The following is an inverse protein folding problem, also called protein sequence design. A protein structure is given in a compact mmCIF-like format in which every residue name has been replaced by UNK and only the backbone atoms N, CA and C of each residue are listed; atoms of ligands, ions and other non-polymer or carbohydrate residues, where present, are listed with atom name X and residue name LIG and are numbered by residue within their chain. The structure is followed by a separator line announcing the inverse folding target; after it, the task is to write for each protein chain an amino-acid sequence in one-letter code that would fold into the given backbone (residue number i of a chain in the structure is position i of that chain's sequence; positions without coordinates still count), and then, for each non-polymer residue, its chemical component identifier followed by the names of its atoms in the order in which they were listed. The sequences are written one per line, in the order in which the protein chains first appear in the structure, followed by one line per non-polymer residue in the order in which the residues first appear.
data_IF_601039565070
#
_entry.id   IF_601039565070
#
_cell.length_a   1.000
_cell.length_b   1.000
_cell.length_c   1.000
_cell.angle_alpha   90.00
_cell.angle_beta   90.00
_cell.angle_gamma   90.00
#
_symmetry.space_group_name_H-M   'P 1'
#
loop_
_entity.id
_entity.type
_entity.pdbx_description
1 polymer ?
#
# COMPACT_ATOMS: atom_id res chain seq x y z
N UNK A 1 3.00 16.48 -7.98
CA UNK A 1 3.58 16.20 -6.64
C UNK A 1 3.85 14.55 -6.24
N UNK A 2 5.43 14.25 -5.93
CA UNK A 2 5.61 12.99 -6.15
C UNK A 2 5.74 12.54 -4.59
N UNK A 3 4.87 11.64 -4.16
CA UNK A 3 4.82 10.84 -3.07
C UNK A 3 6.15 10.04 -2.63
N UNK A 4 5.90 9.42 -1.12
CA UNK A 4 6.90 8.57 -1.37
C UNK A 4 5.96 7.87 0.03
N UNK A 5 7.09 6.66 -0.22
CA UNK A 5 6.71 5.60 0.73
C UNK A 5 7.09 5.12 2.13
N UNK A 6 6.17 5.44 3.37
CA UNK A 6 7.08 4.87 4.12
C UNK A 6 5.98 3.97 5.02
N UNK A 7 6.90 2.69 5.76
CA UNK A 7 6.59 1.65 5.80
C UNK A 7 6.17 2.04 8.32
N UNK A 8 5.38 1.12 8.62
CA UNK A 8 5.45 0.73 10.00
C UNK A 8 5.92 -0.34 10.46
N UNK A 9 6.95 -0.68 11.06
CA UNK A 9 7.08 -1.92 11.29
C UNK A 9 7.04 -3.07 10.96
N UNK A 10 5.16 -3.00 11.25
CA UNK A 10 4.40 -4.34 11.54
C UNK A 10 4.23 -4.73 9.78
N UNK A 11 3.91 -3.77 8.99
CA UNK A 11 3.86 -3.80 7.24
C UNK A 11 4.82 -4.32 7.33
N UNK A 12 6.28 -3.88 7.34
CA UNK A 12 7.74 -4.37 6.25
C UNK A 12 7.70 -6.00 7.24
N UNK A 13 7.01 -6.13 8.39
CA UNK A 13 7.15 -7.60 8.37
C UNK A 13 5.87 -8.52 7.79
N UNK A 14 4.28 -8.13 7.93
CA UNK A 14 3.75 -8.63 7.08
C UNK A 14 4.21 -8.84 5.41
N UNK A 15 4.57 -7.72 4.91
CA UNK A 15 5.07 -7.79 3.56
C UNK A 15 6.44 -9.10 3.31
N UNK A 16 6.79 -9.49 4.37
CA UNK A 16 8.12 -9.87 4.77
C UNK A 16 7.70 -11.79 4.66
N UNK A 17 6.07 -11.72 4.84
CA UNK A 17 5.49 -13.59 4.69
C UNK A 17 5.10 -13.61 3.37
N UNK A 18 5.13 -12.35 2.38
CA UNK A 18 4.81 -12.84 0.96
C UNK A 18 5.59 -13.23 0.63
N UNK A 19 5.15 -14.53 -0.63
CA UNK A 19 6.13 -15.13 -1.55
C UNK A 19 6.89 -13.96 -2.41
N UNK A 20 8.69 -14.48 -2.88
CA UNK A 20 9.16 -13.12 -3.56
C UNK A 20 8.99 -12.32 -4.48
N UNK A 21 7.81 -13.62 -5.21
CA UNK A 21 7.50 -12.96 -6.77
C UNK A 21 6.02 -11.87 -6.26
N UNK A 22 5.21 -12.17 -5.30
CA UNK A 22 4.31 -11.26 -4.81
C UNK A 22 4.47 -9.97 -4.52
N UNK A 23 5.86 -10.18 -3.41
CA UNK A 23 6.29 -9.10 -2.87
C UNK A 23 6.89 -8.25 -4.08
N UNK A 24 7.41 -8.49 -4.92
CA UNK A 24 8.22 -7.78 -6.14
C UNK A 24 6.67 -6.86 -6.71
N UNK A 25 5.68 -7.82 -6.98
CA UNK A 25 5.02 -7.04 -7.58
C UNK A 25 4.15 -6.16 -7.03
N UNK A 26 4.11 -6.58 -6.01
CA UNK A 26 3.23 -5.01 -4.68
C UNK A 26 4.34 -4.17 -4.75
N UNK A 27 5.58 -3.95 -4.90
CA UNK A 27 6.82 -3.05 -4.79
C UNK A 27 6.75 -2.38 -6.17
N UNK A 28 6.43 -2.89 -7.06
CA UNK A 28 6.94 -2.15 -8.69
C UNK A 28 5.73 -2.10 -9.20
N UNK A 29 4.57 -2.26 -8.82
CA UNK A 29 3.16 -2.34 -9.36
C UNK A 29 2.25 -1.46 -8.50
N UNK A 30 2.15 -1.80 -7.63
CA UNK A 30 1.05 -1.66 -6.46
C UNK A 30 1.73 -0.35 -5.77
N UNK A 31 2.46 -0.41 -5.02
CA UNK A 31 2.76 0.58 -4.54
C UNK A 31 3.26 1.75 -5.32
N UNK A 32 4.01 1.46 -6.17
CA UNK A 32 4.58 2.90 -7.36
C UNK A 32 2.92 3.34 -8.07
N UNK A 33 1.72 2.74 -8.63
CA UNK A 33 0.28 3.09 -8.37
C UNK A 33 -0.11 3.75 -7.76
N UNK A 34 0.18 3.40 -6.17
CA UNK A 34 -0.57 4.24 -5.34
C UNK A 34 0.13 5.64 -5.29
N UNK A 35 1.62 5.50 -5.41
CA UNK A 35 2.20 6.51 -4.98
C UNK A 35 1.83 7.65 -6.09
N UNK A 36 1.48 7.41 -7.20
CA UNK A 36 1.44 8.47 -8.82
C UNK A 36 -0.10 8.67 -7.98
N UNK A 37 -0.75 8.24 -7.49
CA UNK A 37 -2.23 8.21 -7.58
C UNK A 37 -3.20 7.98 -5.99
N UNK A 38 -2.79 8.34 -4.83
CA UNK A 38 -3.06 8.12 -3.42
C UNK A 38 -4.20 8.31 -2.96
N UNK A 39 -4.84 8.59 -3.83
CA UNK A 39 -6.61 8.97 -3.42
C UNK A 39 -7.39 8.53 -4.04
N UNK A 40 -6.90 7.27 -5.28
CA UNK A 40 -7.89 6.35 -5.77
C UNK A 40 -8.26 5.37 -4.90
N UNK A 41 -7.59 5.09 -3.34
CA UNK A 41 -8.04 4.24 -2.38
C UNK A 41 -9.78 4.48 -2.09
N UNK A 42 -10.12 3.03 -1.77
CA UNK A 42 -11.08 3.55 -1.09
C UNK A 42 -11.29 3.86 0.52
N UNK A 43 -11.61 5.17 1.48
CA UNK A 43 -11.60 5.89 2.04
C UNK A 43 -12.65 4.79 3.15
N UNK A 44 -11.75 4.29 4.41
CA UNK A 44 -11.99 3.97 5.34
C UNK A 44 -12.87 4.72 6.42
N UNK A 45 -14.29 4.43 7.05
CA UNK A 45 -15.09 4.93 8.05
C UNK A 45 -14.43 4.57 9.51
N UNK A 46 -15.17 5.66 10.44
CA UNK A 46 -15.12 5.70 11.77
C UNK A 46 -14.01 6.28 12.18
N UNK A 47 -13.30 5.26 13.03
CA UNK A 47 -11.81 5.39 13.82
C UNK A 47 -10.57 5.44 13.00
N UNK A 48 -11.08 4.91 11.40
CA UNK A 48 -9.84 4.83 10.43
C UNK A 48 -10.59 6.12 9.35
N UNK A 49 -10.81 6.97 9.78
CA UNK A 49 -10.73 8.06 8.75
C UNK A 49 -9.69 8.94 8.29
N UNK A 50 -9.84 9.23 6.96
CA UNK A 50 -8.39 9.63 6.74
C UNK A 50 -7.07 8.21 6.16
N UNK A 51 -7.90 7.07 5.94
CA UNK A 51 -6.97 6.12 5.80
C UNK A 51 -7.62 5.54 4.55
N UNK A 52 -6.80 4.91 3.57
CA UNK A 52 -7.45 4.70 2.29
C UNK A 52 -7.40 2.59 2.10
N UNK A 53 -7.89 2.21 1.67
CA UNK A 53 -7.64 0.74 1.61
C UNK A 53 -7.49 0.50 -0.44
N UNK A 54 -6.41 -0.29 -0.58
CA UNK A 54 -6.38 -0.99 -1.40
C UNK A 54 -6.34 -2.01 -2.04
N UNK A 55 -7.01 -2.57 -3.02
CA UNK A 55 -7.47 -3.91 -3.95
C UNK A 55 -6.60 -4.18 -4.20
N UNK A 56 -5.90 -5.56 -4.31
CA UNK A 56 -5.22 -5.97 -5.61
C UNK A 56 -5.88 -7.39 -6.19
N UNK A 57 -6.14 -7.92 -7.14
CA UNK A 57 -6.51 -9.30 -8.03
C UNK A 57 -5.41 -9.88 -7.90
#
# INVERSE_FOLDING_TARGET
MIYKDEYHPQVKKDLKKLSPKLRQIVREEHISAILLNPDKGKPLAGDLNGVFSYHFN
#
